data_IF_237672022626
#
_entry.id   IF_237672022626
#
_cell.length_a   1.000
_cell.length_b   1.000
_cell.length_c   1.000
_cell.angle_alpha   90.00
_cell.angle_beta   90.00
_cell.angle_gamma   90.00
#
_symmetry.space_group_name_H-M   'P 1'
#
loop_
_entity.id
_entity.type
_entity.pdbx_description
1 polymer ?
#
# COMPACT_ATOMS: atom_id res chain seq x y z
N UNK A 1 -5.14 -7.75 23.92
CA UNK A 1 -4.82 -8.26 22.85
C UNK A 1 -2.72 -8.45 22.63
N UNK A 2 -2.08 -9.08 22.39
CA UNK A 2 -0.74 -8.59 22.38
C UNK A 2 -0.51 -7.95 20.78
N UNK A 3 -0.23 -6.65 21.05
CA UNK A 3 0.05 -6.36 19.68
C UNK A 3 1.38 -6.91 18.66
N UNK A 4 0.74 -7.20 17.55
CA UNK A 4 1.68 -8.09 16.61
C UNK A 4 2.42 -6.92 16.00
N UNK A 5 3.73 -6.11 16.18
CA UNK A 5 4.51 -5.75 15.22
C UNK A 5 5.10 -6.37 13.65
N UNK A 6 4.77 -6.12 12.95
CA UNK A 6 5.15 -6.66 11.79
C UNK A 6 6.14 -5.00 11.24
N UNK A 7 7.40 -5.70 11.80
CA UNK A 7 8.39 -4.94 11.56
C UNK A 7 8.99 -4.92 10.41
N UNK A 8 9.62 -3.88 9.25
CA UNK A 8 9.95 -3.68 8.53
C UNK A 8 8.44 -3.70 7.05
N UNK A 9 7.21 -4.32 7.72
CA UNK A 9 6.40 -3.83 6.67
C UNK A 9 5.84 -2.28 6.29
N UNK A 10 6.20 -1.35 7.39
CA UNK A 10 5.34 0.25 7.36
C UNK A 10 6.37 0.42 6.51
N UNK A 11 7.90 0.52 6.70
CA UNK A 11 8.93 0.85 5.76
C UNK A 11 8.93 0.26 4.39
N UNK A 12 8.19 -0.76 4.01
CA UNK A 12 8.15 -1.02 2.82
C UNK A 12 7.24 -0.61 1.68
N UNK A 13 6.19 -0.49 2.78
CA UNK A 13 4.87 0.49 2.43
C UNK A 13 5.42 1.77 1.77
N UNK A 14 6.12 2.74 3.11
CA UNK A 14 6.47 3.63 2.67
C UNK A 14 7.29 3.99 1.51
N UNK A 15 8.58 3.05 1.18
CA UNK A 15 9.12 2.80 -0.49
C UNK A 15 8.12 2.52 -1.70
N UNK A 16 6.53 1.78 -1.19
CA UNK A 16 6.23 1.37 -1.91
C UNK A 16 5.07 2.75 -2.43
N UNK A 17 4.58 3.47 -1.52
CA UNK A 17 3.83 4.79 -1.76
C UNK A 17 4.98 5.95 -2.48
N UNK A 18 5.90 6.08 -1.99
CA UNK A 18 6.79 6.98 -2.83
C UNK A 18 7.24 6.65 -4.25
N UNK A 19 7.18 5.40 -4.51
CA UNK A 19 6.94 4.72 -5.98
C UNK A 19 5.89 5.15 -6.33
N UNK A 20 4.89 4.87 -5.45
CA UNK A 20 3.50 5.62 -6.53
C UNK A 20 3.27 6.99 -6.39
N UNK A 21 3.40 7.62 -5.82
CA UNK A 21 3.79 9.31 -6.15
C UNK A 21 4.49 9.33 -7.44
N UNK A 22 5.90 9.13 -7.29
CA UNK A 22 6.81 9.50 -8.35
C UNK A 22 6.41 8.89 -10.16
N UNK A 23 5.62 7.63 -10.34
CA UNK A 23 4.52 7.33 -11.45
C UNK A 23 3.49 7.87 -11.32
N UNK A 24 3.06 8.58 -10.72
CA UNK A 24 1.24 9.45 -10.88
C UNK A 24 2.31 11.06 -11.38
N UNK A 25 3.40 11.42 -11.07
CA UNK A 25 3.73 12.88 -11.45
C UNK A 25 4.67 12.42 -12.77
N UNK A 26 5.04 11.17 -12.66
CA UNK A 26 5.60 11.37 -14.50
C UNK A 26 4.33 10.93 -15.51
N UNK A 27 3.43 10.30 -15.25
CA UNK A 27 2.13 10.33 -15.87
C UNK A 27 1.60 11.43 -15.82
N UNK A 28 1.41 12.75 -14.95
CA UNK A 28 0.51 13.92 -15.25
C UNK A 28 1.73 14.30 -16.49
N UNK A 29 2.87 14.75 -16.40
CA UNK A 29 4.16 15.03 -16.98
C UNK A 29 3.34 14.96 -18.67
N UNK A 30 3.59 13.79 -18.41
CA UNK A 30 3.22 13.18 -19.89
C UNK A 30 2.10 13.49 -20.98
N UNK A 31 1.19 14.02 -19.89
CA UNK A 31 -0.25 13.75 -20.22
C UNK A 31 -0.56 15.68 -20.60
N UNK A 32 0.52 16.36 -20.12
CA UNK A 32 0.70 17.62 -19.92
C UNK A 32 1.84 18.19 -21.49
N UNK A 33 2.60 16.82 -22.35
CA UNK A 33 3.74 17.26 -22.79
C UNK A 33 4.59 17.43 -22.87
N UNK A 34 5.01 17.09 -21.12
CA UNK A 34 6.12 17.46 -20.66
C UNK A 34 7.11 16.48 -20.21
N UNK A 35 6.71 15.20 -21.63
CA UNK A 35 7.53 13.49 -20.95
C UNK A 35 9.37 14.15 -21.25
N UNK A 36 9.85 12.80 -20.12
CA UNK A 36 10.98 12.39 -20.12
C UNK A 36 10.93 12.03 -21.95
N UNK A 37 12.34 12.63 -22.20
CA UNK A 37 12.86 12.33 -23.53
C UNK A 37 13.65 11.08 -23.91
N UNK A 38 13.68 10.77 -22.53
CA UNK A 38 14.60 9.18 -22.74
C UNK A 38 13.05 8.17 -22.58
N UNK A 39 13.39 7.46 -23.64
CA UNK A 39 12.19 6.60 -23.56
C UNK A 39 12.50 4.74 -22.76
N UNK A 40 13.64 4.86 -22.85
CA UNK A 40 14.20 3.91 -21.38
C UNK A 40 13.74 3.89 -20.34
N UNK A 41 14.04 5.37 -19.86
CA UNK A 41 13.44 5.92 -18.31
C UNK A 41 12.13 5.86 -18.03
N UNK A 42 11.20 6.38 -19.26
CA UNK A 42 10.08 6.57 -19.01
C UNK A 42 9.41 4.90 -19.06
N UNK A 43 10.07 4.09 -19.96
CA UNK A 43 9.21 2.62 -20.10
C UNK A 43 9.71 2.28 -18.37
N UNK A 44 10.80 2.19 -17.72
CA UNK A 44 11.18 1.77 -16.99
C UNK A 44 10.58 2.68 -15.49
N UNK A 45 9.79 3.67 -15.51
CA UNK A 45 9.61 4.26 -14.26
C UNK A 45 8.04 4.10 -14.73
N UNK A 46 7.36 4.27 -15.70
CA UNK A 46 6.19 3.17 -15.90
C UNK A 46 5.90 1.92 -15.18
N UNK A 47 7.05 1.01 -15.98
CA UNK A 47 7.16 0.07 -15.01
C UNK A 47 7.23 -0.52 -13.49
N UNK A 48 8.12 0.20 -12.83
CA UNK A 48 8.50 0.53 -11.51
C UNK A 48 7.34 1.01 -10.94
N UNK A 49 6.48 2.33 -11.34
CA UNK A 49 5.21 2.74 -10.66
C UNK A 49 4.25 1.59 -10.53
N UNK A 50 4.10 0.93 -11.89
CA UNK A 50 2.79 -0.03 -11.63
C UNK A 50 3.36 -1.34 -10.51
N UNK A 51 4.23 -1.82 -10.56
CA UNK A 51 4.90 -2.72 -9.75
C UNK A 51 4.76 -2.04 -8.26
N UNK A 52 5.06 -0.56 -7.84
CA UNK A 52 4.59 0.18 -6.67
C UNK A 52 3.76 -0.10 -5.98
N UNK A 53 2.47 0.27 -6.90
CA UNK A 53 0.88 0.32 -7.13
C UNK A 53 0.46 -1.23 -6.12
N UNK A 54 0.89 -2.14 -7.03
CA UNK A 54 0.65 -3.63 -7.03
C UNK A 54 1.13 -4.16 -5.29
N UNK A 55 2.50 -3.59 -5.25
CA UNK A 55 2.83 -3.70 -3.99
C UNK A 55 2.76 -3.07 -3.24
N UNK A 56 2.31 -1.98 -3.01
CA UNK A 56 1.41 -1.11 -1.95
C UNK A 56 0.27 -1.99 -1.39
N UNK A 57 -0.39 -2.17 -2.41
CA UNK A 57 -1.74 -2.55 -2.31
C UNK A 57 -2.02 -3.98 -1.58
N UNK A 58 -1.00 -5.22 -2.01
CA UNK A 58 -0.49 -6.05 -1.46
C UNK A 58 -0.25 -6.43 -0.22
N UNK A 59 0.52 -5.18 0.08
CA UNK A 59 1.28 -5.26 1.56
C UNK A 59 -0.35 -4.99 2.77
N UNK A 60 -0.72 -3.91 2.21
CA UNK A 60 -1.85 -3.28 2.55
C UNK A 60 -3.02 -4.52 2.71
N UNK A 61 -3.50 -4.50 1.80
CA UNK A 61 -4.01 -5.81 1.84
C UNK A 61 -3.73 -6.94 3.17
N UNK A 62 -2.70 -7.56 3.00
CA UNK A 62 -2.15 -9.07 3.85
C UNK A 62 -2.17 -7.96 5.15
N UNK A 63 -1.97 -6.95 5.52
CA UNK A 63 -1.68 -6.41 6.72
C UNK A 63 -3.73 -6.58 7.60
N UNK A 64 -4.03 -5.53 6.49
CA UNK A 64 -5.96 -5.47 7.05
C UNK A 64 -6.31 -7.41 7.02
N UNK A 65 -6.29 -8.16 6.44
CA UNK A 65 -6.70 -9.42 6.31
C UNK A 65 -6.47 -10.27 7.71
N UNK A 66 -4.96 -10.76 7.84
CA UNK A 66 -3.94 -10.78 8.90
C UNK A 66 -4.72 -10.80 10.11
N UNK A 67 -4.83 -8.44 10.37
CA UNK A 67 -5.73 -8.44 11.69
C UNK A 67 -7.03 -9.04 11.83
N UNK A 68 -7.82 -9.05 10.64
CA UNK A 68 -8.96 -9.56 10.92
C UNK A 68 -8.83 -11.11 11.24
N UNK A 69 -8.10 -12.24 10.84
CA UNK A 69 -7.79 -13.56 11.22
C UNK A 69 -7.54 -13.52 12.62
N UNK A 70 -6.47 -12.33 12.80
CA UNK A 70 -6.43 -12.28 14.11
C UNK A 70 -7.16 -12.26 15.40
N UNK A 71 -8.21 -10.95 15.26
CA UNK A 71 -9.37 -10.82 16.20
C UNK A 71 -10.52 -11.83 16.10
N UNK A 72 -10.40 -12.34 14.56
CA UNK A 72 -11.76 -13.80 14.56
C UNK A 72 -10.83 -15.06 15.54
N UNK A 73 -9.62 -15.25 15.69
CA UNK A 73 -9.15 -16.05 16.55
C UNK A 73 -9.33 -15.96 17.80
N UNK A 74 -9.16 -14.86 18.28
CA UNK A 74 -9.19 -14.02 19.58
C UNK A 74 -10.73 -13.89 20.25
N UNK A 75 -11.56 -13.85 19.18
CA UNK A 75 -12.75 -13.92 19.66
C UNK A 75 -14.04 -14.77 19.05
N UNK A 76 -13.65 -15.82 19.31
CA UNK A 76 -14.35 -17.05 19.60
C UNK A 76 -14.64 -16.99 17.58
N UNK A 77 -14.72 -16.82 16.91
CA UNK A 77 -14.71 -16.71 15.25
C UNK A 77 -15.60 -15.58 15.22
N UNK A 78 -16.00 -14.58 15.95
CA UNK A 78 -16.54 -13.16 15.78
C UNK A 78 -15.52 -12.16 15.18
N UNK A 79 -16.56 -11.64 14.52
CA UNK A 79 -15.73 -10.22 13.80
C UNK A 79 -16.69 -9.46 13.91
N UNK A 80 -16.09 -8.15 14.54
CA UNK A 80 -16.46 -6.62 14.98
C UNK A 80 -16.05 -6.00 13.96
N UNK A 81 -16.78 -5.91 12.38
CA UNK A 81 -16.36 -5.20 11.18
C UNK A 81 -16.49 -3.64 11.71
N UNK A 82 -17.39 -3.33 11.94
CA UNK A 82 -17.68 -1.79 12.89
C UNK A 82 -16.45 -1.42 13.57
N UNK A 83 -16.54 -2.24 14.74
CA UNK A 83 -15.61 -1.70 15.46
C UNK A 83 -13.59 -2.04 14.98
N UNK A 84 -13.38 -3.06 14.18
CA UNK A 84 -12.41 -2.83 12.99
C UNK A 84 -12.24 -1.55 12.82
N UNK A 85 -13.02 -1.30 11.43
CA UNK A 85 -12.81 -0.31 10.50
C UNK A 85 -12.68 1.02 11.17
N UNK A 86 -13.44 1.23 12.50
CA UNK A 86 -12.98 2.40 13.68
C UNK A 86 -11.85 2.11 14.03
N UNK A 87 -11.13 1.38 14.60
CA UNK A 87 -9.82 1.20 14.93
C UNK A 87 -9.05 1.50 13.96
N UNK A 88 -9.11 1.00 12.56
CA UNK A 88 -8.66 1.43 11.79
C UNK A 88 -8.02 2.90 11.19
N UNK A 89 -9.29 3.51 10.93
CA UNK A 89 -9.40 5.07 10.89
C UNK A 89 -8.71 5.75 12.13
N UNK A 90 -9.00 6.02 13.18
CA UNK A 90 -8.29 6.22 14.47
C UNK A 90 -6.96 6.15 14.16
N UNK A 91 -6.02 5.01 13.26
CA UNK A 91 -4.91 4.82 13.07
C UNK A 91 -4.52 5.55 12.29
N UNK A 92 -5.06 5.63 11.22
CA UNK A 92 -4.20 6.40 10.07
C UNK A 92 -4.40 7.91 10.28
#
# INVERSE_FOLDING_TARGET
>A
MNKIYFGGLNELRAIAALGVVIHHIEQFKGMNGLSVSNANLSFLIHNLGKASVDLFFVLSAFLITYLLLQEKSSNNGKINIGKFYMRRIFRI
#
